data_IF_227653957622
#
_entry.id   IF_227653957622
#
_cell.length_a   1.000
_cell.length_b   1.000
_cell.length_c   1.000
_cell.angle_alpha   90.00
_cell.angle_beta   90.00
_cell.angle_gamma   90.00
#
_symmetry.space_group_name_H-M   'P 1'
#
loop_
_entity.id
_entity.type
_entity.pdbx_description
1 polymer ?
#
# COMPACT_ATOMS: atom_id res chain seq x y z
N UNK A 1 -4.65 -4.01 13.37
CA UNK A 1 -5.21 -5.31 13.40
C UNK A 1 -6.05 -5.58 14.88
N UNK A 2 -7.15 -6.00 14.47
CA UNK A 2 -8.15 -6.47 15.43
C UNK A 2 -7.39 -7.31 16.61
N UNK A 3 -7.33 -8.13 16.02
CA UNK A 3 -6.72 -9.59 16.42
C UNK A 3 -5.89 -9.57 17.48
N UNK A 4 -6.29 -9.80 18.56
CA UNK A 4 -4.88 -10.01 19.73
C UNK A 4 -3.99 -11.16 19.08
N UNK A 5 -3.90 -12.01 19.13
CA UNK A 5 -3.00 -13.01 18.42
C UNK A 5 -2.07 -12.83 17.67
N UNK A 6 -2.53 -12.30 16.20
CA UNK A 6 -2.00 -11.26 15.68
C UNK A 6 -0.97 -10.08 16.05
N UNK A 7 -1.29 -9.42 17.25
CA UNK A 7 -0.62 -8.43 17.80
C UNK A 7 0.14 -8.97 18.68
N UNK A 8 0.26 -10.04 19.72
CA UNK A 8 1.32 -11.05 20.03
C UNK A 8 2.45 -11.82 19.20
N UNK A 9 2.11 -12.18 17.78
CA UNK A 9 3.11 -12.99 16.48
C UNK A 9 3.66 -11.76 16.53
N UNK A 10 3.25 -10.34 15.56
CA UNK A 10 4.12 -9.17 15.66
C UNK A 10 5.02 -9.00 15.98
N UNK A 11 4.45 -8.50 17.87
CA UNK A 11 5.42 -8.20 18.86
C UNK A 11 6.69 -8.81 18.93
N UNK A 12 6.54 -10.37 18.90
CA UNK A 12 7.36 -11.29 19.04
C UNK A 12 8.52 -11.25 17.97
N UNK A 13 7.65 -11.09 16.37
CA UNK A 13 8.80 -11.05 15.24
C UNK A 13 9.73 -9.90 15.12
N UNK A 14 9.16 -8.53 15.16
CA UNK A 14 9.35 -7.43 15.37
C UNK A 14 10.16 -7.20 16.90
N UNK A 15 10.14 -7.25 17.61
CA UNK A 15 11.11 -7.22 18.88
C UNK A 15 10.25 -5.69 19.70
N UNK A 16 9.34 -5.15 19.18
CA UNK A 16 8.48 -3.88 19.21
C UNK A 16 7.00 -4.40 19.52
N UNK A 17 6.25 -3.55 20.09
CA UNK A 17 4.98 -3.21 21.02
C UNK A 17 4.06 -2.91 19.27
N UNK A 18 3.53 -3.13 18.38
CA UNK A 18 2.36 -2.73 17.46
C UNK A 18 1.84 -1.49 17.78
N UNK A 19 2.41 -0.12 17.04
CA UNK A 19 1.69 1.33 17.02
C UNK A 19 0.00 1.12 17.19
N UNK A 20 -0.60 1.30 17.57
CA UNK A 20 -2.31 1.28 18.47
C UNK A 20 -3.31 2.20 18.36
N UNK A 21 -2.57 3.51 18.29
CA UNK A 21 -3.14 4.64 18.74
C UNK A 21 -4.51 4.95 17.67
N UNK A 22 -4.38 4.59 16.50
CA UNK A 22 -5.60 4.73 15.25
C UNK A 22 -5.99 3.73 15.34
N UNK A 23 -7.50 3.75 15.10
CA UNK A 23 -8.76 2.72 14.83
C UNK A 23 -7.87 2.04 13.14
N UNK A 24 -7.66 0.78 13.10
CA UNK A 24 -7.22 0.11 11.75
C UNK A 24 -8.37 0.78 10.73
N UNK A 25 -9.55 0.92 10.83
CA UNK A 25 -10.87 0.74 9.53
C UNK A 25 -10.76 2.53 9.11
N UNK A 26 -10.74 3.45 10.22
CA UNK A 26 -10.37 4.56 10.10
C UNK A 26 -9.11 5.17 9.18
N UNK A 27 -7.81 3.87 9.40
CA UNK A 27 -6.28 4.49 8.65
C UNK A 27 -7.17 4.01 7.54
N UNK A 28 -7.72 3.11 7.12
CA UNK A 28 -7.73 2.43 6.31
C UNK A 28 -8.54 3.68 5.22
N UNK A 29 -9.63 4.22 5.78
CA UNK A 29 -10.90 5.32 5.16
C UNK A 29 -10.32 6.86 5.07
N UNK A 30 -9.19 7.05 5.43
CA UNK A 30 -8.36 8.37 5.80
C UNK A 30 -7.45 8.17 4.75
N UNK A 31 -6.99 7.18 4.51
CA UNK A 31 -5.62 7.25 3.45
C UNK A 31 -6.29 6.75 2.00
N UNK A 32 -7.32 6.47 2.05
CA UNK A 32 -8.22 6.34 0.82
C UNK A 32 -8.58 7.81 0.53
N UNK A 33 -9.47 8.59 1.24
CA UNK A 33 -9.68 10.27 1.34
C UNK A 33 -8.34 10.87 0.78
N UNK A 34 -7.36 10.53 0.94
CA UNK A 34 -6.31 11.56 1.31
C UNK A 34 -5.69 10.54 -0.10
N UNK A 35 -5.89 9.79 -0.89
CA UNK A 35 -5.38 9.51 -2.54
C UNK A 35 -6.28 9.79 -3.27
N UNK A 36 -7.45 9.82 -2.94
CA UNK A 36 -8.68 10.61 -3.82
C UNK A 36 -8.58 11.68 -4.05
N UNK A 37 -8.35 12.79 -2.98
CA UNK A 37 -8.09 14.18 -2.76
C UNK A 37 -6.84 14.39 -3.65
N UNK A 38 -5.93 13.71 -3.76
CA UNK A 38 -4.23 14.08 -4.20
C UNK A 38 -4.89 13.57 -6.00
N UNK A 39 -5.52 12.79 -6.25
CA UNK A 39 -5.89 12.56 -7.96
C UNK A 39 -6.79 13.83 -8.28
N UNK A 40 -7.42 14.26 -7.42
CA UNK A 40 -8.45 15.45 -7.54
C UNK A 40 -7.43 16.87 -8.07
N UNK A 41 -6.46 17.09 -7.79
CA UNK A 41 -4.90 17.88 -7.83
C UNK A 41 -5.58 18.82 -6.88
N UNK A 42 -5.82 18.75 -5.56
CA UNK A 42 -6.59 19.92 -4.82
C UNK A 42 -5.12 20.70 -3.96
N UNK A 43 -5.60 21.83 -4.91
CA UNK A 43 -4.21 22.66 -4.17
C UNK A 43 -3.28 23.06 -2.39
N UNK A 44 -4.60 22.33 -1.88
CA UNK A 44 -4.16 22.56 -0.30
C UNK A 44 -3.22 21.14 0.07
N UNK A 45 -3.19 20.26 -1.08
CA UNK A 45 -2.27 19.67 -0.67
C UNK A 45 -0.70 18.87 -0.61
N UNK A 46 -0.27 19.04 0.16
CA UNK A 46 1.18 18.89 -0.75
C UNK A 46 1.86 17.42 -1.37
N UNK A 47 2.05 17.83 -2.60
CA UNK A 47 2.33 17.04 -3.50
C UNK A 47 3.52 15.48 -2.39
N UNK A 48 2.45 14.73 -2.75
CA UNK A 48 3.31 13.66 -2.05
C UNK A 48 3.46 11.92 -3.14
N UNK A 49 4.57 11.57 -3.28
CA UNK A 49 5.08 10.58 -4.14
C UNK A 49 4.78 8.98 -3.59
N UNK A 50 3.60 8.81 -4.09
CA UNK A 50 3.30 6.85 -3.80
C UNK A 50 3.94 6.07 -4.60
N UNK A 51 4.66 4.88 -4.66
CA UNK A 51 5.19 3.92 -4.91
C UNK A 51 4.64 2.27 -4.67
N UNK A 52 4.26 1.94 -5.65
CA UNK A 52 3.93 0.60 -5.33
C UNK A 52 4.40 -0.69 -5.88
N UNK A 53 4.60 -1.74 -5.32
CA UNK A 53 5.36 -2.76 -5.60
C UNK A 53 4.56 -3.70 -6.19
N UNK A 54 4.68 -4.39 -7.78
CA UNK A 54 4.31 -5.77 -8.28
C UNK A 54 4.50 -6.54 -7.81
N UNK A 55 3.82 -7.42 -6.81
CA UNK A 55 4.24 -8.62 -6.47
C UNK A 55 4.81 -9.80 -7.52
N UNK A 56 4.00 -10.04 -8.89
CA UNK A 56 4.19 -10.91 -9.54
C UNK A 56 5.74 -10.07 -10.57
N UNK A 57 6.58 -11.60 -11.25
CA UNK A 57 6.92 -11.33 -12.29
C UNK A 57 6.14 -10.79 -13.65
N UNK A 58 6.93 -9.97 -14.20
CA UNK A 58 6.35 -9.43 -15.75
C UNK A 58 7.17 -10.28 -16.65
N UNK A 59 7.10 -10.93 -17.51
CA UNK A 59 7.44 -11.54 -18.53
C UNK A 59 6.34 -10.97 -19.85
N UNK A 60 7.96 -10.77 -21.03
CA UNK A 60 7.42 -10.11 -22.31
C UNK A 60 7.52 -11.37 -23.21
N UNK A 61 6.79 -11.59 -24.20
CA UNK A 61 7.41 -12.80 -25.47
C UNK A 61 6.79 -11.59 -26.85
N UNK A 62 8.00 -11.74 -27.71
CA UNK A 62 7.88 -11.08 -28.89
C UNK A 62 8.25 -11.47 -30.40
N UNK A 63 6.67 -12.43 -30.43
CA UNK A 63 6.88 -12.76 -32.02
C UNK A 63 7.54 -12.41 -33.81
N UNK A 64 8.42 -12.55 -33.93
CA UNK A 64 8.76 -11.37 -35.01
C UNK A 64 8.35 -12.48 -36.45
N UNK A 65 7.24 -12.23 -36.98
CA UNK A 65 6.98 -12.85 -38.25
C UNK A 65 8.10 -12.57 -39.64
N UNK A 66 8.64 -13.33 -40.10
CA UNK A 66 9.60 -13.15 -40.75
C UNK A 66 9.26 -13.62 -42.47
N UNK A 67 8.28 -12.82 -42.44
CA UNK A 67 7.93 -12.86 -44.27
C UNK A 67 9.43 -13.52 -44.91
N UNK A 68 9.03 -14.40 -45.84
CA UNK A 68 9.73 -14.89 -46.92
C UNK A 68 9.45 -14.02 -48.36
#
# INVERSE_FOLDING_TARGET
TKMPIIKSIVSKMFGRLPFSNINPDEAVALGAAIQVALKERNEALQEMILTDVCPYTLGIEVSKYRRS
#
